data_IF_653476826822
#
_entry.id   IF_653476826822
#
_cell.length_a   1.000
_cell.length_b   1.000
_cell.length_c   1.000
_cell.angle_alpha   90.00
_cell.angle_beta   90.00
_cell.angle_gamma   90.00
#
_symmetry.space_group_name_H-M   'P 1'
#
loop_
_entity.id
_entity.type
_entity.pdbx_description
1 polymer ?
#
# COMPACT_ATOMS: atom_id res chain seq x y z
N UNK A 1 26.97 -14.35 7.10
CA UNK A 1 26.92 -14.81 9.07
C UNK A 1 25.92 -13.52 9.38
N UNK A 2 25.29 -14.06 9.96
CA UNK A 2 24.63 -13.15 10.13
C UNK A 2 24.97 -12.80 11.59
N UNK A 3 25.75 -11.23 11.86
CA UNK A 3 26.43 -10.87 13.43
C UNK A 3 25.28 -10.76 14.16
N UNK A 4 25.91 -11.34 15.84
CA UNK A 4 24.87 -10.83 16.69
C UNK A 4 24.36 -9.50 16.87
N UNK A 5 22.65 -9.52 16.78
CA UNK A 5 22.35 -8.64 16.75
C UNK A 5 22.23 -7.47 18.46
N UNK A 6 22.64 -6.35 18.33
CA UNK A 6 22.71 -5.30 19.17
C UNK A 6 21.15 -4.99 19.43
N UNK A 7 20.87 -4.18 20.66
CA UNK A 7 19.72 -3.58 21.01
C UNK A 7 20.28 -2.05 21.28
N UNK A 8 19.89 -1.74 20.63
CA UNK A 8 19.87 -0.34 21.18
C UNK A 8 18.39 0.62 20.74
N UNK A 9 18.49 1.44 22.11
CA UNK A 9 16.55 2.24 22.17
C UNK A 9 15.79 1.07 22.03
N UNK A 10 15.89 -0.34 22.71
CA UNK A 10 14.91 -1.26 22.73
C UNK A 10 14.57 -1.71 21.12
N UNK A 11 15.16 -1.11 20.27
CA UNK A 11 15.40 -1.67 18.60
C UNK A 11 16.66 -2.69 18.62
N UNK A 12 16.14 -3.57 17.86
CA UNK A 12 17.11 -4.81 16.82
C UNK A 12 17.89 -4.12 15.94
N UNK A 13 19.31 -4.27 15.77
CA UNK A 13 19.88 -4.12 14.65
C UNK A 13 21.20 -4.77 14.67
N UNK A 14 21.73 -4.64 13.17
CA UNK A 14 23.03 -5.72 12.78
C UNK A 14 23.98 -4.71 13.37
N UNK A 15 25.75 -5.39 12.93
CA UNK A 15 26.70 -4.82 13.37
C UNK A 15 26.75 -3.45 12.32
N UNK A 16 26.24 -3.57 11.38
CA UNK A 16 26.37 -1.72 10.64
C UNK A 16 25.28 -0.96 11.17
N UNK A 17 24.45 -1.35 12.15
CA UNK A 17 23.40 -0.17 12.53
C UNK A 17 22.22 -0.12 11.53
N UNK A 18 21.77 -1.34 10.92
CA UNK A 18 20.61 -1.31 10.08
C UNK A 18 19.75 -1.94 10.97
N UNK A 19 18.31 -1.61 10.78
CA UNK A 19 17.27 -1.94 11.98
C UNK A 19 16.88 -3.28 11.50
N UNK A 20 16.64 -4.15 12.37
CA UNK A 20 16.16 -5.29 12.08
C UNK A 20 14.94 -5.51 13.18
N UNK A 21 13.77 -6.15 12.68
CA UNK A 21 12.73 -6.95 13.16
C UNK A 21 13.09 -7.83 14.71
N UNK A 22 11.98 -8.04 15.08
CA UNK A 22 12.10 -8.67 16.00
C UNK A 22 12.70 -10.06 16.13
N UNK A 23 12.75 -10.80 15.00
CA UNK A 23 13.33 -12.25 14.73
C UNK A 23 14.76 -11.63 13.46
N UNK A 24 15.39 -11.12 13.76
CA UNK A 24 16.60 -10.41 12.97
C UNK A 24 16.37 -10.72 11.82
N UNK A 25 15.62 -10.43 11.36
CA UNK A 25 15.72 -10.12 9.46
C UNK A 25 15.35 -8.89 9.28
N UNK A 26 16.71 -8.37 8.52
CA UNK A 26 17.20 -7.41 7.29
C UNK A 26 15.38 -6.86 7.13
N UNK A 27 15.56 -5.18 7.13
CA UNK A 27 13.97 -4.90 5.96
C UNK A 27 13.52 -5.83 5.05
N UNK A 28 12.35 -5.44 5.00
CA UNK A 28 11.60 -6.38 4.05
C UNK A 28 11.45 -8.07 4.20
N UNK A 29 11.53 -8.80 5.24
CA UNK A 29 11.07 -9.67 5.83
C UNK A 29 9.87 -9.97 4.87
N UNK A 30 9.37 -11.35 4.72
CA UNK A 30 7.66 -11.42 4.27
C UNK A 30 7.04 -10.37 5.06
N UNK A 31 6.01 -10.14 3.99
CA UNK A 31 4.99 -8.85 4.45
C UNK A 31 3.80 -9.74 5.08
N UNK A 32 3.61 -10.85 6.21
CA UNK A 32 2.61 -11.34 6.14
C UNK A 32 1.37 -10.94 6.19
N UNK A 33 1.33 -9.45 6.43
CA UNK A 33 -0.17 -8.11 6.20
C UNK A 33 -0.18 -8.01 5.01
N UNK A 34 0.59 -8.00 4.14
CA UNK A 34 0.34 -7.40 2.15
C UNK A 34 -0.79 -8.18 2.05
N UNK A 35 -1.47 -7.29 1.00
CA UNK A 35 -2.49 -7.77 0.66
C UNK A 35 -2.54 -7.53 -0.91
N UNK A 36 -2.82 -7.69 -2.09
CA UNK A 36 -3.10 -7.75 -3.09
C UNK A 36 -4.91 -7.77 -3.85
N UNK A 37 -5.32 -6.98 -2.96
CA UNK A 37 -6.50 -6.53 -2.92
C UNK A 37 -7.46 -5.52 -1.74
N UNK A 38 -7.89 -4.91 -2.16
CA UNK A 38 -8.37 -3.45 -1.01
C UNK A 38 -9.76 -4.26 -0.40
N UNK A 39 -10.19 -5.09 -0.47
CA UNK A 39 -11.30 -5.59 0.58
C UNK A 39 -10.84 -6.26 1.97
N UNK A 40 -9.40 -6.83 1.53
CA UNK A 40 -8.64 -7.36 2.49
C UNK A 40 -8.36 -6.39 3.83
N UNK A 41 -8.06 -5.08 2.87
CA UNK A 41 -7.25 -4.28 3.90
C UNK A 41 -8.37 -3.62 5.11
N UNK A 42 -9.57 -4.49 4.98
CA UNK A 42 -10.82 -4.93 5.89
C UNK A 42 -11.04 -5.70 6.61
N UNK A 43 -9.98 -6.59 6.03
CA UNK A 43 -9.57 -8.33 6.74
C UNK A 43 -9.35 -8.28 8.16
N UNK A 44 -9.15 -9.03 8.74
CA UNK A 44 -8.62 -9.70 9.95
C UNK A 44 -6.87 -9.52 9.76
N UNK A 45 -6.21 -9.46 10.43
CA UNK A 45 -4.40 -9.73 10.69
C UNK A 45 -4.71 -11.43 10.59
N UNK A 46 -3.43 -11.53 10.53
CA UNK A 46 -2.36 -12.74 10.02
C UNK A 46 -2.71 -13.47 11.56
N UNK A 47 -3.20 -15.00 11.87
CA UNK A 47 -2.72 -15.45 13.25
C UNK A 47 -2.08 -16.77 12.54
N UNK A 48 -1.10 -17.27 13.49
CA UNK A 48 0.05 -18.81 13.22
C UNK A 48 -1.01 -19.11 13.65
N UNK A 49 -1.26 -20.36 12.71
CA UNK A 49 -2.33 -21.53 13.34
C UNK A 49 -1.22 -22.94 13.29
N UNK A 50 -1.40 -23.78 14.20
CA UNK A 50 -0.28 -25.17 14.52
C UNK A 50 0.00 -25.49 13.05
N UNK A 51 -1.12 -25.28 11.93
CA UNK A 51 -0.33 -25.88 10.78
C UNK A 51 0.76 -25.34 10.12
N UNK A 52 0.73 -23.46 10.53
CA UNK A 52 1.43 -23.28 9.64
C UNK A 52 3.21 -23.37 11.10
N UNK A 53 2.77 -23.65 12.05
CA UNK A 53 4.01 -23.77 12.68
C UNK A 53 4.95 -25.11 12.51
N UNK A 54 3.87 -26.06 11.81
CA UNK A 54 4.34 -27.65 11.60
C UNK A 54 5.32 -27.05 10.10
N UNK A 55 4.89 -26.41 8.93
CA UNK A 55 5.82 -25.84 8.03
C UNK A 55 7.02 -25.16 8.07
N UNK A 56 6.73 -24.06 9.41
CA UNK A 56 8.23 -23.45 9.85
C UNK A 56 9.22 -24.93 10.49
N UNK A 57 8.59 -25.64 11.47
CA UNK A 57 9.80 -26.87 11.79
C UNK A 57 10.46 -27.65 10.43
N UNK A 58 9.72 -28.06 9.44
CA UNK A 58 10.53 -27.92 8.10
C UNK A 58 11.14 -27.50 7.19
N UNK A 59 10.97 -26.54 7.10
CA UNK A 59 11.98 -25.58 6.29
C UNK A 59 12.59 -24.37 7.33
N UNK A 60 13.69 -24.48 7.96
CA UNK A 60 14.30 -23.51 8.69
C UNK A 60 14.84 -22.31 8.11
N UNK A 61 14.85 -22.21 6.74
CA UNK A 61 15.32 -21.04 6.04
C UNK A 61 13.97 -20.26 5.50
N UNK A 62 12.91 -20.75 5.74
CA UNK A 62 11.84 -19.68 4.99
C UNK A 62 11.51 -19.10 6.29
N UNK A 63 11.12 -17.90 6.37
CA UNK A 63 10.26 -16.67 7.01
C UNK A 63 9.49 -16.98 7.87
N UNK A 64 9.59 -16.30 9.11
CA UNK A 64 8.97 -16.66 10.10
C UNK A 64 7.32 -15.71 9.96
N UNK A 65 6.41 -17.00 10.09
CA UNK A 65 5.15 -16.46 9.80
C UNK A 65 4.54 -15.92 11.50
N UNK A 66 5.02 -14.75 11.44
CA UNK A 66 4.45 -14.26 13.09
C UNK A 66 2.90 -14.05 12.64
N UNK A 67 2.27 -13.75 14.16
CA UNK A 67 0.79 -12.65 14.30
C UNK A 67 1.12 -11.67 13.83
N UNK A 68 0.16 -11.05 12.87
CA UNK A 68 0.17 -9.74 12.34
C UNK A 68 -1.79 -9.04 12.86
N UNK A 69 -0.98 -7.62 13.04
CA UNK A 69 -2.19 -7.35 13.24
C UNK A 69 -3.76 -7.13 12.01
N UNK A 70 -4.79 -6.88 12.34
CA UNK A 70 -5.96 -6.63 11.12
C UNK A 70 -5.04 -5.87 10.82
N UNK A 71 -5.75 -5.48 9.48
CA UNK A 71 -4.95 -4.93 8.27
C UNK A 71 -6.09 -3.39 8.55
N UNK A 72 -6.54 -3.05 9.45
CA UNK A 72 -7.12 -1.87 9.05
C UNK A 72 -6.40 -0.61 9.05
N UNK A 73 -4.87 -0.77 10.04
CA UNK A 73 -4.33 -0.02 9.81
C UNK A 73 -3.73 0.65 8.39
N UNK A 74 -3.93 0.24 7.19
CA UNK A 74 -3.89 0.24 6.09
C UNK A 74 -5.22 1.40 5.44
N UNK A 75 -6.16 1.20 5.72
CA UNK A 75 -7.54 1.70 6.14
C UNK A 75 -7.31 3.13 6.58
N UNK A 76 -6.97 3.06 8.02
CA UNK A 76 -6.99 4.42 8.41
C UNK A 76 -5.68 5.19 7.90
N UNK A 77 -4.37 4.40 7.06
CA UNK A 77 -3.59 5.26 6.32
C UNK A 77 -4.37 5.96 4.83
N UNK A 78 -5.14 4.99 4.03
CA UNK A 78 -6.06 5.79 3.24
C UNK A 78 -6.78 6.63 3.59
N UNK A 79 -7.50 6.67 4.52
CA UNK A 79 -8.57 7.58 5.14
C UNK A 79 -7.28 8.85 5.36
N UNK A 80 -6.43 8.46 5.70
CA UNK A 80 -5.68 9.87 6.36
C UNK A 80 -4.81 10.39 4.84
N UNK A 81 -5.05 10.28 3.75
CA UNK A 81 -4.55 10.37 2.70
C UNK A 81 -5.69 10.66 1.80
N UNK A 82 -6.76 10.42 1.94
CA UNK A 82 -8.05 10.95 1.75
C UNK A 82 -8.37 12.31 2.31
N UNK A 83 -8.04 12.34 3.44
CA UNK A 83 -8.43 13.62 4.30
C UNK A 83 -7.41 14.73 4.19
N UNK A 84 -6.28 14.23 3.75
CA UNK A 84 -4.88 15.08 3.31
C UNK A 84 -5.45 15.92 1.60
N UNK A 85 -5.96 15.10 0.96
CA UNK A 85 -6.21 15.52 -0.54
C UNK A 85 -7.05 16.46 -0.27
N UNK A 86 -8.30 16.42 0.23
CA UNK A 86 -9.59 16.47 0.66
C UNK A 86 -9.21 18.33 1.39
N UNK A 87 -8.25 18.38 2.46
CA UNK A 87 -7.58 19.55 2.82
C UNK A 87 -6.68 20.61 2.24
N UNK A 88 -5.83 19.91 1.42
CA UNK A 88 -5.34 20.60 -0.01
C UNK A 88 -6.31 21.15 -1.20
N UNK A 89 -7.26 20.39 -1.36
CA UNK A 89 -8.25 21.30 -2.15
C UNK A 89 -9.37 22.01 -1.86
N UNK A 90 -9.31 22.25 -0.34
CA UNK A 90 -10.41 23.22 0.64
C UNK A 90 -9.00 24.61 0.52
N UNK A 91 -7.90 24.46 0.32
CA UNK A 91 -7.15 25.12 0.73
C UNK A 91 -6.42 25.90 -0.74
N UNK A 92 -6.28 25.06 -1.73
CA UNK A 92 -5.59 25.34 -3.03
C UNK A 92 -6.52 24.26 -4.23
N UNK A 93 -7.60 25.02 -4.11
CA UNK A 93 -8.63 23.94 -5.39
C UNK A 93 -8.42 23.81 -7.06
N UNK A 94 -7.70 24.56 -7.25
CA UNK A 94 -7.00 24.32 -8.33
C UNK A 94 -5.21 23.58 -8.55
N UNK A 95 -4.60 23.83 -7.26
CA UNK A 95 -3.46 23.53 -7.37
C UNK A 95 -3.73 21.76 -8.09
N UNK A 96 -2.41 21.04 -8.48
CA UNK A 96 -2.41 19.73 -8.98
C UNK A 96 -2.14 19.11 -8.05
N UNK A 97 -2.70 17.57 -7.81
CA UNK A 97 -1.91 16.77 -6.82
C UNK A 97 -1.39 15.71 -7.19
N UNK A 98 -0.39 15.01 -7.38
CA UNK A 98 0.27 13.85 -7.79
C UNK A 98 0.37 13.42 -6.21
N UNK A 99 0.20 11.68 -6.84
CA UNK A 99 0.23 10.78 -5.33
C UNK A 99 1.04 10.07 -6.11
N UNK A 100 2.53 9.24 -5.90
CA UNK A 100 3.06 8.38 -5.76
C UNK A 100 3.04 7.33 -4.72
N UNK A 101 2.82 6.27 -4.79
CA UNK A 101 2.72 5.21 -3.96
C UNK A 101 3.89 3.89 -4.63
N UNK A 102 4.16 3.39 -3.61
CA UNK A 102 5.12 1.99 -4.21
C UNK A 102 4.90 1.00 -3.07
N UNK A 103 4.88 -0.54 -3.75
CA UNK A 103 4.48 -1.75 -3.01
C UNK A 103 3.05 -1.37 -2.37
N UNK A 104 3.00 -1.90 -1.35
CA UNK A 104 1.53 -1.87 -0.42
C UNK A 104 1.03 -0.67 -0.54
N UNK A 105 2.15 0.95 -0.80
CA UNK A 105 1.59 1.97 -0.34
C UNK A 105 0.53 2.08 -2.11
N UNK A 106 0.89 1.53 -2.96
CA UNK A 106 -0.26 1.76 -3.78
C UNK A 106 -1.41 1.65 -3.85
N UNK A 107 -1.61 0.39 -2.96
CA UNK A 107 -3.20 -0.30 -2.41
C UNK A 107 -3.82 1.01 -1.32
N UNK A 108 -2.76 1.59 -0.46
CA UNK A 108 -3.14 2.45 0.51
C UNK A 108 -3.70 4.02 -0.79
N UNK A 109 -3.27 3.84 -1.85
CA UNK A 109 -3.28 5.11 -2.39
C UNK A 109 -4.83 5.03 -3.24
N UNK A 110 -4.68 3.67 -3.73
CA UNK A 110 -6.07 3.21 -4.16
C UNK A 110 -6.99 3.60 -3.76
N UNK A 111 -6.77 2.59 -2.46
CA UNK A 111 -8.08 2.95 -1.75
C UNK A 111 -8.93 4.68 -0.99
N UNK A 112 -7.42 5.33 -0.94
CA UNK A 112 -7.51 6.92 -0.55
C UNK A 112 -8.77 7.53 -2.26
N UNK A 113 -8.53 7.10 -2.84
CA UNK A 113 -9.09 7.18 -4.21
C UNK A 113 -10.28 7.07 -4.17
N UNK A 114 -10.74 5.89 -4.01
CA UNK A 114 -11.85 5.38 -3.98
C UNK A 114 -12.75 5.46 -2.98
N UNK A 115 -12.01 6.04 -1.96
CA UNK A 115 -12.88 6.71 -0.65
C UNK A 115 -13.30 8.35 -0.93
N UNK A 116 -12.29 8.81 -1.95
CA UNK A 116 -13.03 10.16 -2.49
C UNK A 116 -14.07 10.46 -3.00
N UNK A 117 -13.68 9.37 -4.27
CA UNK A 117 -14.66 9.10 -4.82
C UNK A 117 -16.37 8.71 -4.52
N UNK A 118 -16.40 7.73 -3.02
CA UNK A 118 -17.51 7.31 -2.96
C UNK A 118 -17.77 8.86 -2.13
N UNK A 119 -17.22 9.15 -1.56
CA UNK A 119 -17.62 10.74 -0.94
C UNK A 119 -18.15 12.05 -1.67
N UNK A 120 -18.26 11.46 -3.16
CA UNK A 120 -18.03 12.72 -4.22
C UNK A 120 -17.23 13.93 -4.41
N UNK A 121 -15.76 13.73 -3.97
CA UNK A 121 -14.87 14.63 -3.70
C UNK A 121 -13.70 14.23 -4.96
N UNK A 122 -13.40 15.17 -4.83
CA UNK A 122 -12.25 15.47 -6.28
C UNK A 122 -10.99 14.39 -5.41
N UNK A 123 -10.96 13.35 -6.87
CA UNK A 123 -9.54 12.77 -6.19
C UNK A 123 -8.21 13.39 -6.56
N UNK A 124 -6.79 13.24 -6.45
CA UNK A 124 -5.74 13.37 -6.95
C UNK A 124 -6.11 13.58 -8.62
N UNK A 125 -5.19 14.23 -9.03
CA UNK A 125 -5.01 14.70 -10.81
C UNK A 125 -4.23 13.48 -10.98
N UNK A 126 -3.19 13.11 -10.61
CA UNK A 126 -2.11 11.69 -10.92
C UNK A 126 -1.63 10.82 -9.49
N UNK A 127 -1.75 9.67 -10.44
CA UNK A 127 -1.08 8.68 -8.97
C UNK A 127 0.07 7.79 -9.94
N UNK A 128 0.78 7.85 -9.47
CA UNK A 128 2.40 6.99 -10.07
C UNK A 128 2.18 5.76 -8.84
N UNK A 129 2.00 4.56 -9.50
CA UNK A 129 2.07 3.57 -8.72
C UNK A 129 3.24 2.62 -9.29
N UNK A 130 3.97 2.38 -8.20
CA UNK A 130 5.30 1.40 -8.70
C UNK A 130 5.29 -0.05 -8.13
N UNK A 131 5.58 -0.95 -8.75
CA UNK A 131 5.78 -2.54 -8.02
C UNK A 131 4.25 -2.54 -6.99
N UNK A 132 3.16 -2.39 -8.06
CA UNK A 132 2.01 -2.26 -7.04
C UNK A 132 1.44 -4.18 -7.17
N UNK A 133 1.21 -4.30 -5.67
CA UNK A 133 1.04 -5.84 -5.22
C UNK A 133 -0.81 -6.20 -6.23
N UNK A 134 -1.52 -4.92 -6.22
CA UNK A 134 -2.87 -5.06 -6.75
C UNK A 134 -3.07 -5.96 -7.99
N UNK A 135 -4.05 -7.21 -7.69
CA UNK A 135 -3.63 -8.41 -8.56
C UNK A 135 -5.09 -8.62 -8.82
N UNK A 136 -5.06 -9.40 -10.57
CA UNK A 136 -6.04 -9.54 -11.19
C UNK A 136 -6.42 -10.85 -10.62
N UNK A 137 -5.51 -12.02 -10.56
CA UNK A 137 -5.56 -13.49 -10.40
C UNK A 137 -6.55 -13.33 -9.10
N UNK A 138 -7.30 -14.62 -9.18
CA UNK A 138 -8.39 -15.32 -8.50
C UNK A 138 -7.36 -16.40 -8.07
N UNK A 139 -7.04 -15.99 -7.02
CA UNK A 139 -6.54 -17.13 -5.71
C UNK A 139 -7.51 -17.94 -5.60
N UNK A 140 -7.39 -19.26 -5.34
CA UNK A 140 -8.43 -20.27 -4.57
C UNK A 140 -8.72 -19.71 -3.05
N UNK A 141 -10.72 -19.74 -3.00
CA UNK A 141 -10.48 -19.21 -1.37
C UNK A 141 -10.45 -17.89 -1.57
N UNK A 142 -10.65 -16.89 -2.89
CA UNK A 142 -10.68 -15.12 -2.40
C UNK A 142 -12.31 -15.01 -2.31
N UNK A 143 -12.82 -14.11 -1.54
CA UNK A 143 -14.34 -13.81 -2.23
C UNK A 143 -14.45 -12.79 -3.36
N UNK A 144 -13.41 -12.14 -3.52
CA UNK A 144 -13.47 -11.01 -5.06
C UNK A 144 -13.04 -11.88 -6.27
N UNK A 145 -13.72 -11.96 -7.59
CA UNK A 145 -13.57 -12.24 -8.54
C UNK A 145 -12.99 -11.01 -9.79
N UNK A 146 -12.05 -11.84 -10.37
CA UNK A 146 -11.50 -10.72 -11.28
C UNK A 146 -12.28 -9.84 -11.70
N UNK A 147 -12.93 -10.00 -12.46
CA UNK A 147 -14.13 -8.95 -13.03
C UNK A 147 -14.51 -7.69 -12.12
N UNK A 148 -14.83 -8.28 -10.77
CA UNK A 148 -15.25 -7.19 -9.64
C UNK A 148 -13.73 -6.62 -9.26
N UNK A 149 -12.77 -7.21 -9.50
CA UNK A 149 -11.31 -6.23 -9.33
C UNK A 149 -11.04 -5.45 -10.43
N UNK A 150 -11.46 -6.11 -11.41
CA UNK A 150 -10.98 -4.98 -12.71
C UNK A 150 -11.89 -3.68 -12.45
N UNK A 151 -13.45 -4.31 -12.04
CA UNK A 151 -14.11 -3.41 -12.16
C UNK A 151 -14.24 -2.43 -11.49
N UNK A 152 -13.79 -2.47 -10.18
CA UNK A 152 -13.07 -1.16 -8.84
C UNK A 152 -11.90 -0.82 -9.53
N UNK A 153 -10.97 -1.29 -10.40
CA UNK A 153 -9.69 -0.35 -10.47
C UNK A 153 -10.12 0.57 -11.82
N UNK A 154 -11.13 0.31 -12.49
CA UNK A 154 -11.38 1.24 -13.97
C UNK A 154 -12.39 2.23 -12.78
N UNK A 155 -13.63 1.96 -12.18
CA UNK A 155 -14.02 3.13 -11.68
C UNK A 155 -12.61 3.78 -10.60
N UNK A 156 -12.00 3.68 -10.00
CA UNK A 156 -10.50 4.54 -9.22
C UNK A 156 -9.66 5.32 -10.61
N UNK A 157 -9.99 4.53 -11.27
CA UNK A 157 -8.83 5.31 -12.91
C UNK A 157 -10.09 6.51 -13.40
N UNK A 158 -10.92 6.30 -13.23
CA UNK A 158 -12.64 6.60 -14.38
C UNK A 158 -12.59 8.02 -13.30
N UNK A 159 -12.55 8.03 -11.81
CA UNK A 159 -12.52 9.21 -10.81
C UNK A 159 -11.48 9.90 -10.85
N UNK A 160 -10.45 9.56 -11.06
CA UNK A 160 -9.24 10.10 -10.95
C UNK A 160 -9.20 11.40 -12.15
N UNK A 161 -9.38 10.34 -13.60
CA UNK A 161 -9.10 11.07 -14.76
C UNK A 161 -10.51 12.00 -15.14
N UNK A 162 -11.62 12.04 -14.37
CA UNK A 162 -13.11 12.76 -14.68
C UNK A 162 -12.88 14.04 -14.55
N UNK A 163 -12.01 14.63 -14.05
CA UNK A 163 -11.42 16.28 -14.39
C UNK A 163 -10.12 16.37 -14.47
N UNK A 164 -9.70 16.05 -15.69
CA UNK A 164 -8.22 16.29 -16.00
C UNK A 164 -7.52 17.80 -15.86
N UNK A 165 -6.39 17.80 -15.60
CA UNK A 165 -5.43 18.43 -15.46
C UNK A 165 -5.11 19.50 -16.78
N UNK A 166 -5.36 21.01 -16.93
CA UNK A 166 -4.83 21.60 -17.90
C UNK A 166 -3.96 21.33 -18.25
N UNK A 167 -3.07 20.84 -19.27
CA UNK A 167 -2.02 20.27 -19.52
C UNK A 167 -1.33 21.55 -19.98
N UNK A 168 -0.16 22.28 -19.56
CA UNK A 168 1.08 23.35 -20.36
C UNK A 168 0.79 22.89 -21.56
N UNK A 169 0.52 23.74 -22.72
CA UNK A 169 0.94 23.62 -24.17
C UNK A 169 2.32 23.52 -24.31
N UNK A 170 3.07 23.05 -25.37
CA UNK A 170 4.24 22.95 -25.46
C UNK A 170 5.06 24.00 -24.99
N UNK A 171 4.62 25.48 -26.22
CA UNK A 171 4.68 26.52 -25.97
C UNK A 171 4.97 27.24 -24.40
N UNK A 172 4.16 26.79 -23.68
CA UNK A 172 4.47 26.66 -21.87
C UNK A 172 5.24 26.20 -21.51
N UNK A 173 5.76 25.18 -21.75
CA UNK A 173 7.33 24.15 -21.19
C UNK A 173 8.36 25.08 -21.64
N UNK A 174 8.26 25.63 -22.94
CA UNK A 174 9.48 25.66 -24.03
C UNK A 174 10.09 26.88 -23.25
N UNK A 175 9.25 28.12 -22.26
CA UNK A 175 9.60 29.19 -21.56
C UNK A 175 10.95 29.16 -20.82
N UNK A 176 12.34 29.49 -21.30
CA UNK A 176 13.61 29.24 -21.13
C UNK A 176 14.47 28.82 -21.96
N UNK A 177 14.42 28.74 -23.72
CA UNK A 177 15.45 28.15 -24.37
C UNK A 177 15.71 30.08 -24.89
#
# INVERSE_FOLDING_TARGET
>A
KRGNPTRLRSQYQDTAGNRLDAHFAKAGGFFVNATSNLPDMYGKGFETTLKTRGVQMVSPDFTYFGNAPPRRYFVLAAERLAMLVSEIRRLAPDDTITIMGHSQGTMITLLAQAMLADRRQRCADCLILVDSPYSLLEPEGEEQTTQAKLQTLINIVNAVTTKPYARPSLSELQVGQ
#
